data_IF_745322917977
#
_entry.id   IF_745322917977
#
_cell.length_a   1.000
_cell.length_b   1.000
_cell.length_c   1.000
_cell.angle_alpha   90.00
_cell.angle_beta   90.00
_cell.angle_gamma   90.00
#
_symmetry.space_group_name_H-M   'P 1'
#
loop_
_entity.id
_entity.type
_entity.pdbx_description
1 polymer ?
#
# COMPACT_ATOMS: atom_id res chain seq x y z
N UNK A 1 -4.12 16.69 32.23
CA UNK A 1 -3.92 17.27 31.06
C UNK A 1 -3.56 16.85 30.81
N UNK A 2 -3.75 17.14 30.84
CA UNK A 2 -3.01 17.03 29.83
C UNK A 2 -3.21 17.22 28.98
N UNK A 3 -4.01 17.66 29.37
CA UNK A 3 -4.08 18.50 28.25
C UNK A 3 -3.27 18.89 27.46
N UNK A 4 -3.49 18.84 27.64
CA UNK A 4 -2.70 19.47 26.60
C UNK A 4 -2.63 19.41 26.03
N UNK A 5 -2.77 19.50 25.59
CA UNK A 5 -2.97 20.15 25.46
C UNK A 5 -2.14 19.78 24.28
N UNK A 6 -2.30 19.71 24.76
CA UNK A 6 -1.90 19.53 23.34
C UNK A 6 -1.78 20.35 22.45
N UNK A 7 -1.55 20.59 22.73
CA UNK A 7 -2.13 20.98 22.10
C UNK A 7 -1.86 21.49 21.07
N UNK A 8 -2.44 21.77 21.35
CA UNK A 8 -2.11 22.01 20.08
C UNK A 8 -0.71 22.30 19.42
N UNK A 9 -0.40 21.89 18.92
CA UNK A 9 0.99 22.83 17.77
C UNK A 9 -0.29 22.79 16.55
N UNK A 10 -0.40 24.32 16.82
CA UNK A 10 -1.13 24.59 15.98
C UNK A 10 0.07 24.62 14.45
N UNK A 11 1.16 24.58 14.19
CA UNK A 11 1.84 24.97 13.08
C UNK A 11 1.63 23.14 12.16
N UNK A 12 1.21 22.16 12.98
CA UNK A 12 1.56 20.92 12.39
C UNK A 12 -0.08 20.71 12.37
N UNK A 13 -0.58 20.41 10.37
CA UNK A 13 -2.09 20.10 9.84
C UNK A 13 -1.83 18.62 10.89
N UNK A 14 -2.85 17.97 11.67
CA UNK A 14 -2.67 16.77 12.38
C UNK A 14 -3.36 15.77 10.29
N UNK A 15 -2.29 14.35 11.02
CA UNK A 15 -2.60 13.42 9.34
C UNK A 15 -4.28 13.14 10.23
N UNK A 16 -4.89 13.34 8.23
CA UNK A 16 -6.26 13.26 8.39
C UNK A 16 -6.49 11.73 7.78
N UNK A 17 -5.93 11.08 7.82
CA UNK A 17 -5.48 9.71 7.16
C UNK A 17 -6.29 8.86 8.36
N UNK A 18 -7.07 7.63 7.89
CA UNK A 18 -7.49 6.88 8.50
C UNK A 18 -6.93 5.23 8.18
N UNK A 19 -6.27 4.79 9.40
CA UNK A 19 -5.79 3.78 9.42
C UNK A 19 -7.01 2.66 10.24
N UNK A 20 -7.62 1.61 8.95
CA UNK A 20 -8.19 0.41 9.46
C UNK A 20 -7.83 -0.39 9.80
N UNK A 21 -8.33 -1.39 10.65
CA UNK A 21 -7.82 -2.58 11.38
C UNK A 21 -7.73 -3.70 10.35
N UNK A 22 -6.74 -4.68 10.57
CA UNK A 22 -6.32 -5.22 9.32
C UNK A 22 -7.73 -6.43 8.84
N UNK A 23 -7.69 -6.85 7.69
CA UNK A 23 -8.96 -7.78 7.35
C UNK A 23 -7.59 -8.97 7.23
N UNK A 24 -8.19 -9.72 7.99
CA UNK A 24 -7.72 -11.49 8.04
C UNK A 24 -8.81 -12.47 7.44
N UNK A 25 -8.03 -13.23 6.34
CA UNK A 25 -8.64 -13.88 5.79
C UNK A 25 -8.12 -15.25 6.14
N UNK A 26 -8.67 -16.49 5.57
CA UNK A 26 -7.93 -18.36 5.96
C UNK A 26 -7.29 -18.65 5.18
N UNK A 27 -7.31 -18.46 3.64
CA UNK A 27 -6.50 -18.39 2.67
C UNK A 27 -5.55 -17.32 2.07
N UNK A 28 -4.57 -17.62 1.07
CA UNK A 28 -3.79 -16.41 0.68
C UNK A 28 -4.47 -16.16 -0.44
N UNK A 29 -5.28 -16.72 -1.13
CA UNK A 29 -6.61 -16.75 -2.56
C UNK A 29 -7.29 -15.30 -2.05
N UNK A 30 -8.13 -16.03 -0.87
CA UNK A 30 -9.31 -15.16 -0.02
C UNK A 30 -8.77 -13.90 -0.15
N UNK A 31 -7.73 -13.90 0.34
CA UNK A 31 -6.88 -12.30 0.84
C UNK A 31 -6.64 -11.29 -0.23
N UNK A 32 -6.07 -12.52 -1.09
CA UNK A 32 -5.74 -11.50 -2.70
C UNK A 32 -7.06 -11.13 -3.44
N UNK A 33 -7.98 -11.65 -3.15
CA UNK A 33 -9.34 -11.48 -4.29
C UNK A 33 -9.91 -10.60 -3.52
N UNK A 34 -9.58 -10.47 -2.34
CA UNK A 34 -10.54 -9.08 -1.17
C UNK A 34 -9.62 -7.94 -1.98
N UNK A 35 -8.98 -7.77 -1.98
CA UNK A 35 -7.50 -6.74 -1.97
C UNK A 35 -7.96 -6.38 -3.42
N UNK A 36 -7.81 -7.08 -4.41
CA UNK A 36 -8.11 -6.69 -5.77
C UNK A 36 -9.79 -5.85 -5.83
N UNK A 37 -10.96 -6.63 -4.90
CA UNK A 37 -12.05 -5.67 -5.15
C UNK A 37 -12.01 -4.69 -4.98
N UNK A 38 -11.20 -4.47 -3.99
CA UNK A 38 -11.17 -2.92 -2.69
C UNK A 38 -10.28 -1.70 -3.56
N UNK A 39 -9.51 -2.73 -4.75
CA UNK A 39 -8.44 -1.49 -5.41
C UNK A 39 -9.61 -1.34 -6.86
N UNK A 40 -10.35 -2.10 -7.03
CA UNK A 40 -11.50 -1.90 -8.07
C UNK A 40 -12.51 -0.62 -7.96
N UNK A 41 -12.85 -0.84 -6.72
CA UNK A 41 -14.16 0.25 -5.90
C UNK A 41 -13.02 1.41 -5.43
N UNK A 42 -11.95 1.37 -5.25
CA UNK A 42 -11.26 2.99 -5.05
C UNK A 42 -10.83 3.34 -6.43
N UNK A 43 -10.66 2.39 -7.26
CA UNK A 43 -10.60 3.51 -8.31
C UNK A 43 -11.81 3.81 -9.65
N UNK A 44 -12.37 3.27 -9.27
CA UNK A 44 -14.03 3.97 -9.89
C UNK A 44 -13.96 5.08 -8.49
N UNK A 45 -14.22 4.89 -7.20
CA UNK A 45 -14.43 6.18 -7.10
C UNK A 45 -13.31 7.08 -6.83
N UNK A 46 -12.38 6.91 -8.13
CA UNK A 46 -11.37 8.38 -8.55
C UNK A 46 -10.02 8.61 -7.67
N UNK A 47 -9.75 7.33 -6.15
CA UNK A 47 -9.09 7.40 -5.67
C UNK A 47 -7.67 6.70 -6.25
N UNK A 48 -6.65 7.18 -5.87
CA UNK A 48 -5.87 6.95 -6.25
C UNK A 48 -4.71 5.87 -5.25
N UNK A 49 -4.54 4.58 -5.87
CA UNK A 49 -4.46 3.58 -4.81
C UNK A 49 -2.56 3.31 -5.21
N UNK A 50 -1.59 2.72 -3.71
CA UNK A 50 -0.43 2.40 -3.91
C UNK A 50 -0.58 1.21 -3.03
N UNK A 51 -0.31 -0.31 -3.41
CA UNK A 51 -0.51 -1.28 -2.77
C UNK A 51 1.32 -1.65 -2.71
N UNK A 52 1.37 -2.32 -1.49
CA UNK A 52 2.52 -2.71 -0.52
C UNK A 52 2.80 -4.02 -0.90
N UNK A 53 3.59 -3.94 -1.51
CA UNK A 53 4.04 -5.71 -0.82
C UNK A 53 5.25 -5.89 -0.85
N UNK A 54 5.63 -7.13 -0.27
CA UNK A 54 6.84 -7.70 0.74
C UNK A 54 8.08 -8.11 -0.16
N UNK A 55 7.68 -8.69 -1.69
CA UNK A 55 9.20 -9.21 -2.43
C UNK A 55 8.32 -8.75 -4.01
N UNK A 56 9.04 -8.99 -4.51
CA UNK A 56 8.74 -8.62 -6.09
C UNK A 56 8.04 -9.85 -6.72
N UNK A 57 8.52 -11.02 -6.15
CA UNK A 57 7.30 -11.96 -6.43
C UNK A 57 5.55 -11.85 -6.47
N UNK A 58 5.86 -10.76 -5.00
CA UNK A 58 4.17 -10.73 -4.90
C UNK A 58 3.83 -9.49 -5.54
N UNK A 59 4.56 -8.49 -6.04
CA UNK A 59 4.21 -7.38 -7.02
C UNK A 59 3.79 -8.12 -7.75
N UNK A 60 4.68 -9.11 -9.17
CA UNK A 60 4.12 -9.65 -9.98
C UNK A 60 2.80 -10.50 -10.14
N UNK A 61 2.83 -11.38 -8.43
CA UNK A 61 1.25 -11.91 -8.32
C UNK A 61 0.09 -10.78 -8.85
N UNK A 62 0.29 -9.70 -7.65
CA UNK A 62 -0.96 -8.60 -8.00
C UNK A 62 -1.11 -7.57 -9.11
N UNK A 63 0.09 -7.83 -9.86
CA UNK A 63 -0.03 -7.29 -11.40
C UNK A 63 -0.61 -8.12 -12.26
N UNK A 64 -0.70 -9.36 -12.58
CA UNK A 64 -0.82 -10.33 -13.23
C UNK A 64 -3.12 -10.21 -12.34
N UNK A 65 -2.88 -10.21 -11.48
CA UNK A 65 -4.58 -9.90 -11.33
C UNK A 65 -4.84 -8.78 -11.30
N UNK A 66 -4.34 -7.63 -11.10
CA UNK A 66 -5.15 -6.45 -12.09
C UNK A 66 -5.32 -6.73 -13.41
N UNK A 67 -4.24 -7.04 -14.39
CA UNK A 67 -4.31 -7.47 -15.73
C UNK A 67 -5.17 -8.34 -16.14
N UNK A 68 -5.60 -9.39 -15.26
CA UNK A 68 -6.83 -10.35 -15.24
C UNK A 68 -8.03 -9.30 -15.49
N UNK A 69 -8.39 -8.24 -14.46
CA UNK A 69 -9.48 -7.06 -14.14
C UNK A 69 -9.40 -6.22 -15.17
N UNK A 70 -8.19 -6.20 -16.08
CA UNK A 70 -7.74 -5.38 -16.93
C UNK A 70 -7.91 -3.52 -16.41
N UNK A 71 -7.17 -3.12 -15.43
CA UNK A 71 -7.04 -2.58 -14.69
C UNK A 71 -5.12 -2.43 -14.81
N UNK A 72 -5.62 -0.66 -15.08
CA UNK A 72 -4.18 0.27 -15.59
C UNK A 72 -2.77 -0.06 -14.14
N UNK A 73 -1.92 -0.18 -14.24
CA UNK A 73 -1.03 0.16 -13.55
C UNK A 73 0.12 0.43 -13.24
N UNK A 74 1.22 0.40 -12.72
CA UNK A 74 2.73 0.82 -12.50
C UNK A 74 3.44 -0.15 -11.70
N UNK A 75 4.19 -0.54 -11.77
CA UNK A 75 5.44 -1.37 -10.89
C UNK A 75 6.17 -0.79 -10.26
N UNK A 76 6.30 -0.27 -9.26
CA UNK A 76 7.41 0.36 -9.05
C UNK A 76 8.65 -0.40 -8.26
N UNK A 77 9.79 -0.67 -8.69
CA UNK A 77 10.70 -1.34 -7.79
C UNK A 77 12.07 -0.91 -8.29
N UNK A 78 12.78 -1.39 -7.08
CA UNK A 78 14.35 -0.52 -7.25
C UNK A 78 14.82 -0.86 -8.25
N UNK A 79 15.46 -1.55 -9.01
CA UNK A 79 15.48 -2.20 -10.38
C UNK A 79 15.62 -0.95 -11.68
N UNK A 80 14.52 -0.36 -11.62
CA UNK A 80 14.05 0.45 -12.93
C UNK A 80 13.77 2.18 -11.78
N UNK A 81 15.52 2.37 -11.74
CA UNK A 81 15.49 3.53 -10.53
C UNK A 81 15.54 5.11 -11.77
N UNK A 82 15.56 4.82 -13.07
CA UNK A 82 14.93 6.15 -13.89
C UNK A 82 13.69 6.13 -14.15
N UNK A 83 12.60 4.95 -14.47
CA UNK A 83 11.34 5.00 -13.83
C UNK A 83 10.83 5.31 -12.92
N UNK A 84 11.02 5.56 -11.52
CA UNK A 84 11.05 5.56 -10.48
C UNK A 84 9.98 6.91 -10.31
N UNK A 85 10.98 8.26 -10.92
CA UNK A 85 10.28 9.29 -10.78
C UNK A 85 9.66 9.62 -11.55
N UNK A 86 9.32 9.14 -12.89
CA UNK A 86 7.94 9.04 -13.31
C UNK A 86 6.66 8.05 -13.07
N UNK A 87 6.87 7.32 -12.17
CA UNK A 87 5.79 6.34 -11.59
C UNK A 87 5.39 7.14 -10.82
N UNK A 88 6.26 7.55 -9.70
CA UNK A 88 5.76 8.75 -8.34
C UNK A 88 4.89 10.00 -8.90
N UNK A 89 5.61 10.66 -9.90
CA UNK A 89 5.19 11.38 -10.44
C UNK A 89 3.08 11.39 -10.90
N UNK A 90 3.09 10.10 -11.24
CA UNK A 90 1.96 9.86 -11.58
C UNK A 90 0.85 9.06 -10.60
N UNK A 91 1.57 8.59 -9.80
CA UNK A 91 0.78 7.75 -8.31
C UNK A 91 -0.19 8.74 -8.02
N UNK A 92 -0.26 10.08 -7.76
CA UNK A 92 -1.17 11.06 -7.05
C UNK A 92 -2.11 11.03 -8.22
N UNK A 93 -2.17 10.69 -9.15
CA UNK A 93 -3.84 11.20 -9.80
C UNK A 93 -4.96 10.03 -9.66
N UNK A 94 -5.97 10.68 -10.01
CA UNK A 94 -7.11 9.72 -10.11
C UNK A 94 -7.22 8.85 -10.70
N UNK A 95 -7.59 7.27 -9.70
CA UNK A 95 -8.10 6.46 -10.53
C UNK A 95 -6.22 5.52 -10.41
N UNK A 96 -5.16 6.30 -10.03
CA UNK A 96 -3.54 5.50 -10.66
C UNK A 96 -3.63 4.22 -10.02
N UNK A 97 -2.98 3.14 -10.27
CA UNK A 97 -2.94 1.93 -8.89
C UNK A 97 -1.24 1.69 -9.46
N UNK A 98 -0.93 1.69 -8.22
CA UNK A 98 0.90 1.50 -8.30
C UNK A 98 1.22 0.46 -7.39
N UNK A 99 1.90 -0.20 -7.51
CA UNK A 99 2.53 -1.48 -7.06
C UNK A 99 3.86 -0.90 -6.15
N UNK A 100 3.95 -1.06 -5.55
CA UNK A 100 5.17 -0.83 -4.99
C UNK A 100 6.03 -1.85 -3.75
N UNK A 101 7.52 -2.65 -4.03
CA UNK A 101 7.90 -3.21 -2.68
C UNK A 101 8.58 -2.50 -1.96
N UNK A 102 8.53 -2.87 -0.64
CA UNK A 102 8.84 -1.91 0.47
C UNK A 102 10.42 -1.22 0.40
N UNK A 103 11.15 -1.71 -0.68
CA UNK A 103 12.20 -0.23 -0.96
C UNK A 103 11.85 0.57 -2.18
N UNK A 104 11.13 0.33 -2.66
CA UNK A 104 10.99 1.46 -3.77
C UNK A 104 10.13 2.48 -3.45
N UNK A 105 10.89 3.44 -4.38
CA UNK A 105 10.19 4.72 -4.16
C UNK A 105 10.63 5.63 -2.71
N UNK A 106 11.32 4.84 -2.05
CA UNK A 106 12.36 5.14 -0.59
C UNK A 106 12.42 7.15 -0.84
N UNK A 107 11.94 7.49 -0.07
CA UNK A 107 11.97 9.58 0.38
C UNK A 107 11.60 10.03 -0.92
N UNK A 108 10.91 9.69 -1.52
CA UNK A 108 10.12 10.02 -2.66
C UNK A 108 8.41 10.43 -2.12
N UNK A 109 8.03 11.80 -2.23
CA UNK A 109 6.30 12.04 -1.96
C UNK A 109 5.48 11.75 -3.04
N UNK A 110 4.78 11.41 -2.60
CA UNK A 110 3.05 11.35 -3.92
C UNK A 110 2.43 12.16 -3.32
N UNK A 111 2.16 13.36 -5.07
CA UNK A 111 1.68 14.56 -4.68
C UNK A 111 0.39 13.87 -5.55
N UNK A 112 -1.04 14.46 -4.43
CA UNK A 112 -2.33 14.29 -4.64
C UNK A 112 -2.72 15.49 -5.77
N UNK A 113 -3.18 15.27 -6.49
CA UNK A 113 -4.16 16.48 -7.32
C UNK A 113 -5.39 16.84 -6.49
N UNK A 114 -5.98 17.86 -6.90
CA UNK A 114 -7.09 18.18 -5.82
C UNK A 114 -8.60 17.09 -6.14
N UNK A 115 -8.41 16.72 -7.33
CA UNK A 115 -9.23 15.96 -7.37
C UNK A 115 -9.01 14.62 -6.83
N UNK A 116 -7.91 13.61 -6.53
CA UNK A 116 -7.51 12.43 -5.49
C UNK A 116 -7.79 13.13 -4.42
N UNK A 117 -7.60 13.95 -3.71
CA UNK A 117 -7.87 14.59 -2.74
C UNK A 117 -9.46 15.08 -2.21
N UNK A 118 -10.20 15.40 -3.08
CA UNK A 118 -11.68 15.52 -3.02
C UNK A 118 -12.10 14.08 -3.13
N UNK A 119 -11.41 12.62 -3.59
CA UNK A 119 -12.48 11.53 -3.40
C UNK A 119 -11.97 10.96 -2.44
N UNK A 120 -11.07 11.46 -1.28
CA UNK A 120 -10.67 10.93 -0.07
C UNK A 120 -9.42 10.42 -0.24
N UNK A 121 -8.31 11.15 -0.96
CA UNK A 121 -7.10 10.68 -1.25
C UNK A 121 -6.30 9.39 -1.03
N UNK A 122 -4.59 9.47 -1.21
CA UNK A 122 -4.25 8.23 -1.37
C UNK A 122 -4.58 7.21 -0.75
N UNK A 123 -5.38 6.12 -1.17
CA UNK A 123 -5.47 4.82 -0.38
C UNK A 123 -4.11 3.67 -0.42
N UNK A 124 -3.61 3.55 0.18
CA UNK A 124 -2.36 2.08 0.68
C UNK A 124 -3.17 1.32 0.94
N UNK A 125 -2.87 0.08 0.27
CA UNK A 125 -3.15 -1.25 0.66
C UNK A 125 -1.91 -2.26 0.60
N UNK A 126 -2.05 -2.59 2.28
CA UNK A 126 -0.91 -3.48 2.65
C UNK A 126 -1.40 -5.36 2.32
N UNK A 127 -0.63 -5.82 1.18
CA UNK A 127 -0.83 -6.90 0.99
C UNK A 127 -0.69 -8.55 2.03
N UNK A 128 0.31 -8.12 2.90
CA UNK A 128 1.01 -8.54 3.97
C UNK A 128 1.67 -7.44 4.71
N UNK A 129 1.68 -8.05 6.19
CA UNK A 129 1.97 -7.22 7.23
C UNK A 129 3.51 -7.63 7.61
N UNK A 130 4.46 -6.70 7.38
CA UNK A 130 5.58 -6.98 7.67
C UNK A 130 6.44 -7.54 8.85
N UNK A 131 7.06 -8.02 9.82
CA UNK A 131 7.45 -7.86 10.76
C UNK A 131 8.53 -7.25 11.55
N UNK A 132 8.97 -5.95 10.79
CA UNK A 132 9.02 -5.11 11.22
C UNK A 132 7.99 -3.85 11.01
N UNK A 133 7.87 -3.41 12.32
CA UNK A 133 6.11 -2.45 12.33
C UNK A 133 6.82 -1.29 11.53
N UNK A 134 8.32 -0.99 11.67
CA UNK A 134 9.08 0.55 10.83
C UNK A 134 8.73 0.53 9.43
N UNK A 135 8.65 -0.93 8.81
CA UNK A 135 8.15 -1.20 7.23
C UNK A 135 6.73 -0.46 7.15
N UNK A 136 6.09 -1.45 7.83
CA UNK A 136 4.34 -1.20 7.83
C UNK A 136 4.03 0.57 8.38
N UNK A 137 4.93 1.57 8.98
CA UNK A 137 4.71 2.62 9.00
C UNK A 137 5.39 3.50 7.74
N UNK A 138 6.27 3.39 7.49
CA UNK A 138 6.53 3.83 6.49
C UNK A 138 5.77 3.49 5.40
N UNK A 139 4.99 2.36 4.80
CA UNK A 139 3.54 2.30 3.78
C UNK A 139 2.85 3.11 4.58
N UNK A 140 2.06 2.98 5.87
CA UNK A 140 1.14 3.98 5.62
C UNK A 140 1.39 5.42 5.63
N UNK A 141 2.76 5.97 6.39
CA UNK A 141 3.03 7.04 5.99
C UNK A 141 3.18 7.41 4.81
N UNK A 142 2.97 7.39 3.64
CA UNK A 142 2.82 7.72 2.43
C UNK A 142 1.35 8.00 2.28
N UNK A 143 0.81 7.93 2.82
CA UNK A 143 -0.95 8.54 2.45
C UNK A 143 -0.95 9.89 4.11
N UNK A 144 -1.93 10.50 3.55
CA UNK A 144 -1.97 11.42 4.49
C UNK A 144 -0.77 12.64 4.72
N UNK A 145 -0.14 12.86 3.96
CA UNK A 145 0.78 14.00 4.24
C UNK A 145 0.92 15.24 4.29
N UNK A 146 0.95 16.27 4.57
CA UNK A 146 0.73 17.54 4.67
C UNK A 146 -0.69 17.69 5.12
N UNK A 147 -1.31 16.66 5.69
CA UNK A 147 -2.68 17.05 5.92
C UNK A 147 -3.97 16.64 5.09
N UNK A 148 -3.40 15.86 4.23
CA UNK A 148 -4.12 15.15 3.02
C UNK A 148 -4.48 14.17 3.79
N UNK A 149 -6.17 14.15 3.32
CA UNK A 149 -6.64 12.72 3.70
C UNK A 149 -6.22 11.51 2.88
N UNK A 150 -6.66 10.14 3.23
CA UNK A 150 -6.03 9.24 2.87
C UNK A 150 -6.58 7.71 3.85
N UNK A 151 -6.18 7.09 3.37
CA UNK A 151 -6.75 5.73 4.12
C UNK A 151 -5.68 4.60 4.09
N UNK A 152 -5.41 3.47 4.99
CA UNK A 152 -4.28 2.18 4.78
C UNK A 152 -5.68 1.06 5.60
N UNK A 153 -5.09 -0.21 4.61
CA UNK A 153 -5.83 -1.44 4.91
C UNK A 153 -4.75 -2.12 4.49
N UNK A 154 -4.29 -3.11 5.93
CA UNK A 154 -3.89 -4.27 5.18
C UNK A 154 -4.67 -5.88 5.64
N UNK A 155 -3.87 -6.61 4.22
CA UNK A 155 -4.92 -7.91 3.96
C UNK A 155 -4.04 -9.19 4.57
N UNK A 156 -4.67 -9.70 5.42
CA UNK A 156 -3.54 -10.22 5.79
C UNK A 156 -4.16 -12.08 5.73
N UNK A 157 -3.65 -13.16 5.89
CA UNK A 157 -4.63 -14.48 5.77
C UNK A 157 -3.50 -15.33 6.77
N UNK A 158 -4.19 -16.27 7.63
CA UNK A 158 -3.19 -16.85 8.29
C UNK A 158 -2.44 -18.10 7.67
N UNK A 159 -2.32 -18.22 6.55
CA UNK A 159 -1.52 -19.05 5.49
C UNK A 159 -0.08 -18.08 5.35
N UNK A 160 -0.33 -16.63 5.48
CA UNK A 160 0.86 -15.80 5.30
C UNK A 160 2.05 -16.32 6.21
N UNK A 161 2.47 -16.86 7.66
CA UNK A 161 3.09 -17.68 8.46
C UNK A 161 3.35 -18.74 7.62
N UNK A 162 2.37 -19.58 7.22
CA UNK A 162 2.67 -21.11 6.74
C UNK A 162 3.30 -21.06 5.76
N UNK A 163 2.84 -19.91 4.88
CA UNK A 163 3.46 -19.94 3.46
C UNK A 163 5.42 -19.17 3.63
N UNK A 164 6.20 -18.42 4.62
CA UNK A 164 6.87 -18.71 5.26
C UNK A 164 7.76 -19.68 5.76
N UNK A 165 7.35 -20.16 6.58
CA UNK A 165 7.35 -21.55 7.20
C UNK A 165 7.71 -22.84 5.97
N UNK A 166 7.34 -22.88 5.17
CA UNK A 166 6.92 -23.74 4.15
C UNK A 166 7.90 -23.11 3.13
N UNK A 167 8.60 -22.01 3.08
CA UNK A 167 8.81 -21.79 1.57
C UNK A 167 10.94 -21.99 2.47
N UNK A 168 10.83 -21.90 3.92
CA UNK A 168 11.83 -21.75 4.77
C UNK A 168 12.39 -23.56 4.68
N UNK A 169 11.73 -23.86 5.16
CA UNK A 169 11.93 -25.60 5.00
C UNK A 169 11.81 -26.09 3.57
N UNK A 170 11.52 -25.73 2.92
CA UNK A 170 11.44 -25.96 1.05
C UNK A 170 13.19 -25.70 1.00
N UNK A 171 13.63 -24.65 1.51
CA UNK A 171 15.00 -24.11 1.16
C UNK A 171 16.08 -25.42 2.15
N UNK A 172 16.22 -25.32 3.50
CA UNK A 172 16.24 -26.24 4.26
C UNK A 172 16.19 -27.66 3.87
N UNK A 173 14.79 -28.24 3.34
CA UNK A 173 14.41 -29.35 2.86
C UNK A 173 15.95 -29.50 1.56
N UNK A 174 16.29 -28.88 0.75
CA UNK A 174 17.18 -29.08 -0.37
C UNK A 174 18.61 -29.44 -0.07
N UNK A 175 18.43 -29.10 1.52
CA UNK A 175 19.74 -29.10 1.78
C UNK A 175 20.12 -30.27 2.36
#
# INVERSE_FOLDING_TARGET
IYKLDVVTIPTHQPAIRKDYDDLVYKTVREKFNAAIEDIVKLTEQGRPVLVGTTSVEISELVSRLLQLRKIKHQVLNAKQHQREAEIVAEAGKPGTVTIATNMAGRGTDIKLTPESRAAGGLAIIGTERHESRRVDRRLRGRSGRQGDPGTSQFYVSLEDNLMRIFASERVSGLM
#
